data_IF_289629373238
#
_entry.id   IF_289629373238
#
_cell.length_a   1.000
_cell.length_b   1.000
_cell.length_c   1.000
_cell.angle_alpha   90.00
_cell.angle_beta   90.00
_cell.angle_gamma   90.00
#
_symmetry.space_group_name_H-M   'P 1'
#
loop_
_entity.id
_entity.type
_entity.pdbx_description
1 polymer ?
#
# COMPACT_ATOMS: atom_id res chain seq x y z
N UNK A 1 -9.59 10.06 13.41
CA UNK A 1 -8.96 8.92 14.27
C UNK A 1 -7.64 9.07 13.77
N UNK A 2 -6.90 9.65 14.62
CA UNK A 2 -5.40 10.12 14.32
C UNK A 2 -4.50 8.68 13.80
N UNK A 3 -4.27 8.74 12.48
CA UNK A 3 -3.57 8.07 12.06
C UNK A 3 -1.90 8.11 12.23
N UNK A 4 -1.46 7.04 13.23
CA UNK A 4 -0.15 7.31 13.96
C UNK A 4 0.82 7.21 12.89
N UNK A 5 1.25 8.02 12.33
CA UNK A 5 2.39 7.64 11.24
C UNK A 5 3.33 6.78 11.74
N UNK A 6 3.48 5.47 11.22
CA UNK A 6 4.34 4.49 11.40
C UNK A 6 5.16 5.01 10.63
N UNK A 7 5.88 6.24 11.00
CA UNK A 7 7.28 5.80 10.32
C UNK A 7 7.23 4.66 10.44
N UNK A 8 7.87 4.50 9.20
CA UNK A 8 9.11 2.83 9.43
C UNK A 8 10.89 3.77 9.55
N UNK A 9 10.33 3.73 10.81
CA UNK A 9 11.40 3.79 11.73
C UNK A 9 13.03 2.95 10.91
N UNK A 10 13.64 3.57 10.03
CA UNK A 10 14.75 2.47 9.37
C UNK A 10 15.03 2.29 11.21
N UNK A 11 15.18 0.98 11.18
CA UNK A 11 15.79 0.19 12.33
C UNK A 11 17.54 0.07 11.65
N UNK A 12 18.13 1.52 11.52
CA UNK A 12 19.34 1.41 10.65
C UNK A 12 19.93 0.54 11.99
N UNK A 13 20.04 -0.55 12.13
CA UNK A 13 20.94 -2.08 12.51
C UNK A 13 21.94 -2.00 11.45
N UNK A 14 22.99 -0.73 11.32
CA UNK A 14 23.82 -0.90 10.29
C UNK A 14 25.23 -1.46 10.99
N UNK A 15 24.82 -2.64 11.12
CA UNK A 15 26.07 -3.63 11.54
C UNK A 15 26.79 -3.80 10.03
N UNK A 16 27.73 -2.80 9.97
CA UNK A 16 28.58 -2.48 8.26
C UNK A 16 29.43 -3.27 8.80
N UNK A 17 29.92 -4.85 9.68
CA UNK A 17 30.60 -5.68 9.60
C UNK A 17 31.10 -5.78 8.38
N UNK A 18 32.04 -5.22 7.76
CA UNK A 18 32.83 -5.96 7.04
C UNK A 18 33.74 -7.29 8.05
N UNK A 19 34.03 -8.64 6.88
CA UNK A 19 34.53 -9.12 7.83
C UNK A 19 36.10 -8.82 8.86
N UNK A 20 35.73 -8.54 9.72
CA UNK A 20 36.83 -8.31 10.28
C UNK A 20 37.24 -9.52 11.08
N UNK A 21 38.27 -10.51 10.58
CA UNK A 21 38.69 -12.03 11.46
C UNK A 21 38.98 -11.97 12.55
N UNK A 22 37.91 -11.29 13.66
CA UNK A 22 38.26 -11.45 14.87
C UNK A 22 37.03 -11.84 15.94
N UNK A 23 36.88 -13.01 15.66
CA UNK A 23 36.22 -13.82 16.52
C UNK A 23 37.02 -14.43 17.14
N UNK A 24 37.12 -13.72 18.67
CA UNK A 24 37.62 -14.08 19.79
C UNK A 24 37.87 -15.22 20.30
N UNK A 25 39.03 -15.97 20.38
CA UNK A 25 39.37 -17.53 20.68
C UNK A 25 38.85 -17.76 22.73
N UNK A 26 37.83 -18.40 22.80
CA UNK A 26 37.50 -19.54 24.00
C UNK A 26 38.44 -20.17 24.03
N UNK A 27 39.44 -20.48 24.12
CA UNK A 27 40.32 -22.28 24.25
C UNK A 27 39.30 -22.90 25.35
N UNK A 28 38.54 -23.77 24.28
CA UNK A 28 37.99 -24.89 24.88
C UNK A 28 38.82 -26.31 24.24
N UNK A 29 39.05 -27.01 25.25
CA UNK A 29 40.27 -27.90 25.16
C UNK A 29 39.98 -29.55 24.60
N UNK A 30 38.50 -29.62 24.34
CA UNK A 30 38.25 -30.53 23.53
C UNK A 30 38.79 -30.11 21.99
N UNK A 31 38.97 -31.78 21.80
CA UNK A 31 39.40 -31.86 20.04
C UNK A 31 38.14 -31.22 19.26
N UNK A 32 38.08 -30.28 18.32
CA UNK A 32 37.25 -30.03 17.67
C UNK A 32 37.17 -30.94 16.65
N UNK A 33 35.34 -31.88 16.21
CA UNK A 33 35.52 -31.96 15.35
C UNK A 33 35.24 -31.81 13.66
N UNK A 34 35.70 -32.11 12.83
CA UNK A 34 35.57 -31.74 11.63
C UNK A 34 33.87 -31.48 11.11
N UNK A 35 33.39 -29.89 11.08
CA UNK A 35 32.35 -29.68 10.87
C UNK A 35 32.03 -30.48 9.54
N UNK A 36 30.36 -30.78 9.54
CA UNK A 36 29.85 -31.55 8.44
C UNK A 36 29.02 -30.41 7.71
N UNK A 37 29.19 -30.26 6.15
CA UNK A 37 28.84 -29.81 5.33
C UNK A 37 26.98 -30.24 5.11
N UNK A 38 26.15 -28.77 5.04
CA UNK A 38 24.98 -28.92 4.58
C UNK A 38 24.73 -29.34 3.22
N UNK A 39 24.13 -30.64 2.87
CA UNK A 39 23.95 -31.02 1.67
C UNK A 39 22.87 -30.15 0.73
N UNK A 40 22.81 -30.19 -0.79
CA UNK A 40 22.20 -29.12 -1.13
C UNK A 40 20.58 -29.92 -1.62
N UNK A 41 20.65 -31.04 -1.54
CA UNK A 41 19.25 -31.49 -1.16
C UNK A 41 18.59 -31.76 -0.12
N UNK A 42 19.36 -30.97 1.09
CA UNK A 42 18.44 -31.08 2.45
C UNK A 42 18.11 -29.28 2.95
N UNK A 43 18.35 -28.41 1.41
CA UNK A 43 18.26 -27.63 1.55
C UNK A 43 16.87 -26.95 0.58
N UNK A 44 15.56 -26.19 1.04
CA UNK A 44 14.73 -25.69 0.94
C UNK A 44 14.57 -24.05 0.20
N UNK A 45 14.17 -24.01 -0.90
CA UNK A 45 13.66 -22.46 -0.90
C UNK A 45 12.57 -21.92 -1.37
N UNK A 46 12.07 -20.75 -0.60
CA UNK A 46 11.01 -19.83 -1.17
C UNK A 46 10.96 -18.66 -1.64
N UNK A 47 10.22 -18.54 -2.53
CA UNK A 47 10.58 -17.24 -2.97
C UNK A 47 9.34 -16.31 -2.54
N UNK A 48 9.84 -15.33 -1.70
CA UNK A 48 8.79 -14.52 -1.25
C UNK A 48 8.81 -13.24 -2.04
N UNK A 49 8.15 -12.21 -2.03
CA UNK A 49 7.83 -10.78 -2.64
C UNK A 49 9.19 -10.00 -2.27
N UNK A 50 10.07 -10.02 -2.53
CA UNK A 50 11.36 -9.16 -2.68
C UNK A 50 12.23 -9.79 -1.73
N UNK A 51 12.00 -10.96 -1.87
CA UNK A 51 12.73 -12.42 -0.48
C UNK A 51 13.26 -13.26 -1.19
N UNK A 52 14.43 -13.79 -0.77
CA UNK A 52 14.55 -15.25 -0.61
C UNK A 52 14.33 -16.01 0.93
N UNK A 53 13.62 -17.05 0.83
CA UNK A 53 13.85 -17.51 2.30
C UNK A 53 14.57 -18.69 2.01
N UNK A 54 15.29 -19.48 2.43
CA UNK A 54 16.30 -20.56 2.37
C UNK A 54 15.85 -21.41 4.09
N UNK A 55 15.51 -22.31 4.14
CA UNK A 55 15.21 -23.25 4.84
C UNK A 55 16.32 -25.02 5.23
N UNK A 56 16.71 -25.16 5.71
CA UNK A 56 17.59 -26.83 5.69
C UNK A 56 17.17 -27.21 7.05
N UNK A 57 17.58 -28.53 6.90
CA UNK A 57 17.11 -29.57 7.93
C UNK A 57 18.27 -29.49 9.33
N UNK A 58 17.52 -29.73 10.13
CA UNK A 58 18.28 -29.81 11.92
C UNK A 58 19.70 -30.38 11.89
N UNK A 59 20.84 -30.02 11.66
CA UNK A 59 22.28 -30.47 11.83
C UNK A 59 22.20 -32.27 13.14
N UNK A 60 22.86 -32.60 13.12
CA UNK A 60 23.35 -33.61 14.05
C UNK A 60 24.00 -33.10 15.43
N UNK A 61 24.00 -33.13 16.18
CA UNK A 61 23.93 -32.61 17.24
C UNK A 61 26.05 -32.73 17.34
N UNK A 62 26.22 -31.43 17.45
CA UNK A 62 27.78 -30.82 17.59
C UNK A 62 28.37 -31.21 16.38
N UNK A 63 27.51 -31.43 15.22
CA UNK A 63 27.75 -31.59 13.70
C UNK A 63 28.57 -30.03 13.36
N UNK A 64 28.42 -28.80 13.40
CA UNK A 64 29.19 -28.03 13.72
C UNK A 64 28.63 -26.44 14.68
N UNK A 65 29.80 -25.37 14.77
CA UNK A 65 29.20 -24.40 15.73
C UNK A 65 28.52 -23.38 14.77
N UNK A 66 28.94 -23.05 13.87
CA UNK A 66 27.98 -21.76 12.77
C UNK A 66 28.31 -22.11 11.66
N UNK A 67 26.89 -21.43 10.75
CA UNK A 67 27.00 -21.62 9.15
C UNK A 67 27.25 -20.12 8.87
N UNK A 68 28.20 -20.50 8.02
CA UNK A 68 28.52 -19.28 6.81
C UNK A 68 27.33 -19.35 5.65
N UNK A 69 26.64 -18.50 5.51
CA UNK A 69 25.71 -18.51 3.69
C UNK A 69 26.56 -17.21 3.24
N UNK A 70 27.50 -17.21 1.82
CA UNK A 70 28.06 -16.69 0.73
C UNK A 70 27.11 -15.98 -0.51
N UNK A 71 26.75 -14.87 -0.83
CA UNK A 71 26.29 -14.84 -2.15
C UNK A 71 26.93 -13.11 -2.54
N UNK A 72 26.68 -13.40 -3.97
CA UNK A 72 27.27 -11.71 -4.87
C UNK A 72 25.78 -11.53 -5.40
N UNK A 73 25.50 -10.37 -4.97
CA UNK A 73 24.06 -9.86 -5.24
C UNK A 73 24.22 -9.03 -6.57
N UNK A 74 23.21 -9.71 -7.58
CA UNK A 74 23.22 -9.72 -9.14
C UNK A 74 23.14 -7.69 -9.21
N UNK A 75 22.16 -7.32 -8.32
CA UNK A 75 22.34 -6.17 -8.53
C UNK A 75 23.22 -4.54 -7.91
N UNK A 76 24.01 -5.30 -6.79
CA UNK A 76 24.91 -4.09 -6.00
C UNK A 76 26.16 -4.55 -6.91
N UNK A 77 26.43 -6.14 -7.21
CA UNK A 77 27.78 -6.67 -7.22
C UNK A 77 28.65 -6.71 -6.11
N UNK A 78 27.96 -7.37 -4.79
CA UNK A 78 28.89 -7.06 -3.35
C UNK A 78 28.86 -8.32 -3.29
N UNK A 79 29.59 -8.79 -2.55
CA UNK A 79 29.64 -10.17 -1.80
C UNK A 79 29.06 -9.94 -0.42
N UNK A 80 27.83 -10.59 -0.05
CA UNK A 80 27.31 -10.32 1.28
C UNK A 80 27.72 -12.16 1.70
N UNK A 81 27.66 -12.11 3.15
CA UNK A 81 27.82 -12.74 4.23
C UNK A 81 27.00 -12.86 5.34
N UNK A 82 26.48 -13.75 5.23
CA UNK A 82 25.63 -14.13 6.56
C UNK A 82 25.87 -15.04 7.70
N UNK A 83 25.53 -14.91 8.96
CA UNK A 83 25.95 -16.19 10.03
C UNK A 83 24.70 -16.21 10.39
N UNK A 84 24.34 -17.49 10.06
CA UNK A 84 23.72 -18.43 11.20
C UNK A 84 24.20 -19.47 12.45
N UNK A 85 23.35 -19.39 13.56
CA UNK A 85 23.62 -19.60 14.90
C UNK A 85 23.27 -21.19 14.01
N UNK A 86 23.63 -22.47 14.87
CA UNK A 86 24.11 -23.64 15.10
C UNK A 86 22.59 -24.15 15.50
N UNK A 87 21.84 -23.32 16.27
CA UNK A 87 20.39 -22.91 16.74
C UNK A 87 19.55 -22.43 15.43
N UNK A 88 19.87 -22.31 14.41
CA UNK A 88 19.00 -21.99 13.23
C UNK A 88 18.42 -22.72 12.31
N UNK A 89 17.33 -22.92 11.79
CA UNK A 89 17.75 -23.61 10.37
C UNK A 89 16.91 -22.97 9.17
N UNK A 90 16.60 -21.78 9.19
CA UNK A 90 16.69 -20.27 8.19
C UNK A 90 16.95 -19.91 8.24
N UNK A 91 17.05 -18.88 6.87
CA UNK A 91 17.70 -17.40 6.30
C UNK A 91 16.35 -17.06 5.60
N UNK A 92 16.47 -15.86 5.96
CA UNK A 92 15.79 -15.15 4.65
C UNK A 92 16.61 -13.45 4.36
N UNK A 93 16.64 -13.68 2.90
CA UNK A 93 17.39 -12.52 2.54
C UNK A 93 16.54 -11.75 1.53
N UNK A 94 16.58 -10.37 2.52
CA UNK A 94 16.08 -9.26 1.63
C UNK A 94 16.60 -8.66 0.70
N UNK A 95 15.71 -7.39 -0.16
CA UNK A 95 16.16 -6.55 -0.97
C UNK A 95 16.62 -7.51 -2.18
N UNK A 96 16.06 -8.56 -2.66
CA UNK A 96 16.43 -10.04 -3.62
C UNK A 96 15.56 -9.38 -4.69
N UNK A 97 15.49 -9.27 -5.52
CA UNK A 97 14.19 -9.08 -7.06
C UNK A 97 14.68 -10.35 -8.36
N UNK A 98 12.96 -11.06 -8.61
CA UNK A 98 13.02 -12.29 -9.24
C UNK A 98 13.85 -12.11 -10.62
N UNK A 99 13.73 -10.62 -11.20
CA UNK A 99 14.60 -10.46 -12.54
C UNK A 99 15.89 -10.73 -12.52
N UNK A 100 16.84 -10.90 -11.97
CA UNK A 100 17.67 -11.65 -11.75
C UNK A 100 18.05 -13.05 -11.67
N UNK A 101 16.79 -14.01 -12.07
CA UNK A 101 16.75 -15.15 -11.59
C UNK A 101 17.47 -16.21 -10.79
N UNK A 102 18.29 -16.92 -10.88
CA UNK A 102 19.21 -17.90 -9.99
C UNK A 102 20.12 -16.81 -8.95
N UNK A 103 19.82 -17.34 -8.07
CA UNK A 103 20.76 -16.29 -7.08
C UNK A 103 21.62 -17.87 -6.66
N UNK A 104 22.64 -17.81 -6.51
CA UNK A 104 23.73 -18.76 -5.66
C UNK A 104 24.46 -18.31 -4.78
N UNK A 105 24.41 -19.67 -3.65
CA UNK A 105 24.25 -19.23 -2.25
C UNK A 105 25.33 -20.32 -1.89
N UNK A 106 26.04 -20.29 -1.19
CA UNK A 106 27.69 -20.60 -0.70
C UNK A 106 27.83 -21.00 0.62
N UNK A 107 26.98 -22.38 0.98
CA UNK A 107 26.79 -22.77 2.18
C UNK A 107 28.30 -23.59 2.96
N UNK A 108 28.99 -23.23 4.05
CA UNK A 108 29.66 -23.60 4.63
C UNK A 108 29.74 -23.29 5.93
N UNK A 109 29.66 -24.58 7.02
CA UNK A 109 29.76 -24.68 8.36
C UNK A 109 31.25 -25.13 8.82
N UNK A 110 31.26 -24.34 9.85
CA UNK A 110 32.63 -24.16 10.94
C UNK A 110 32.59 -24.80 12.22
N UNK A 111 33.24 -25.31 12.45
CA UNK A 111 33.94 -25.76 13.87
C UNK A 111 33.90 -24.56 15.18
N UNK A 112 34.08 -24.68 16.66
CA UNK A 112 34.59 -23.69 17.18
C UNK A 112 36.29 -23.45 17.17
N UNK A 113 37.31 -23.95 16.29
CA UNK A 113 38.21 -23.71 15.78
C UNK A 113 38.59 -23.24 14.51
N UNK A 114 37.23 -22.47 13.94
CA UNK A 114 37.30 -21.75 12.28
C UNK A 114 37.90 -22.93 11.74
N UNK A 115 37.34 -24.01 11.56
CA UNK A 115 38.04 -24.90 10.15
C UNK A 115 36.26 -25.29 9.53
N UNK A 116 36.92 -25.03 8.64
CA UNK A 116 35.45 -24.94 7.47
C UNK A 116 34.66 -25.97 6.70
N UNK A 117 34.26 -26.69 6.58
CA UNK A 117 33.50 -27.82 5.74
C UNK A 117 33.63 -27.49 4.39
N UNK A 118 33.73 -28.60 3.49
CA UNK A 118 33.64 -28.15 1.48
C UNK A 118 32.36 -27.34 1.47
N UNK A 119 32.31 -26.76 0.60
CA UNK A 119 31.05 -25.88 0.42
C UNK A 119 30.03 -26.17 -0.52
N UNK A 120 28.88 -25.72 -0.13
CA UNK A 120 27.75 -26.31 -0.90
C UNK A 120 27.39 -25.16 -1.68
N UNK A 121 26.91 -25.20 -2.97
CA UNK A 121 25.91 -24.72 -3.64
C UNK A 121 24.39 -24.52 -3.42
N UNK A 122 23.79 -23.64 -3.27
CA UNK A 122 22.46 -23.33 -3.04
C UNK A 122 21.97 -22.42 -4.42
N UNK A 123 20.78 -23.08 -5.20
CA UNK A 123 20.26 -21.84 -6.34
C UNK A 123 18.92 -21.82 -5.64
N UNK A 124 18.59 -20.38 -5.59
CA UNK A 124 17.24 -20.15 -5.28
C UNK A 124 16.74 -18.86 -6.11
N UNK A 125 15.43 -18.48 -5.98
CA UNK A 125 14.75 -17.69 -7.10
C UNK A 125 14.36 -16.49 -5.81
N UNK A 126 14.41 -15.03 -6.42
CA UNK A 126 13.40 -14.25 -5.87
C UNK A 126 12.04 -14.33 -5.69
N UNK A 127 11.16 -13.58 -4.79
CA UNK A 127 9.82 -13.58 -5.75
C UNK A 127 9.08 -12.24 -5.72
N UNK A 128 9.01 -11.92 -7.18
CA UNK A 128 8.65 -10.42 -7.78
C UNK A 128 8.31 -9.51 -6.33
N UNK A 129 9.40 -8.45 -6.08
CA UNK A 129 9.13 -7.44 -5.73
C UNK A 129 7.71 -6.49 -5.62
N UNK A 130 7.53 -6.03 -4.50
CA UNK A 130 5.91 -5.32 -5.11
C UNK A 130 6.39 -3.83 -5.43
N UNK A 131 5.72 -3.60 -6.16
CA UNK A 131 5.67 -1.96 -6.69
C UNK A 131 5.28 -1.39 -5.67
N UNK A 132 5.45 0.05 -5.91
CA UNK A 132 5.70 1.48 -5.12
C UNK A 132 4.97 2.04 -5.35
N UNK A 133 3.78 2.38 -5.03
CA UNK A 133 3.41 4.07 -5.62
C UNK A 133 3.32 5.14 -4.97
N UNK A 134 3.38 6.26 -5.27
CA UNK A 134 3.23 7.85 -4.88
C UNK A 134 2.77 8.75 -5.47
N UNK A 135 1.81 9.43 -4.44
CA UNK A 135 1.30 10.72 -5.15
C UNK A 135 2.98 11.68 -5.57
N UNK A 136 2.45 12.05 -6.80
CA UNK A 136 3.34 13.03 -7.16
C UNK A 136 2.75 14.26 -6.66
N UNK A 137 1.42 14.42 -7.32
CA UNK A 137 0.74 15.92 -7.51
C UNK A 137 -1.24 15.54 -7.59
N UNK A 138 -1.65 16.62 -7.38
CA UNK A 138 -3.07 16.70 -7.36
C UNK A 138 -3.21 17.94 -8.32
N UNK A 139 -4.42 17.61 -9.44
CA UNK A 139 -4.84 18.40 -10.32
C UNK A 139 -5.90 19.07 -10.18
N UNK A 140 -6.86 20.08 -9.86
CA UNK A 140 -8.53 20.20 -9.50
C UNK A 140 -8.54 20.64 -10.98
N UNK A 141 -9.82 19.43 -11.21
CA UNK A 141 -10.33 19.68 -12.67
C UNK A 141 -11.70 20.52 -12.40
N UNK A 142 -11.95 21.68 -12.86
CA UNK A 142 -12.55 22.91 -12.80
C UNK A 142 -14.19 22.07 -13.38
N UNK A 143 -14.69 21.52 -12.29
CA UNK A 143 -16.14 21.19 -12.54
C UNK A 143 -17.33 22.56 -12.57
N UNK A 144 -17.76 22.07 -13.41
CA UNK A 144 -19.45 23.14 -14.07
C UNK A 144 -20.46 22.50 -13.77
N UNK A 145 -21.64 22.93 -13.51
CA UNK A 145 -22.68 22.99 -12.95
C UNK A 145 -23.19 21.96 -13.94
N UNK A 146 -23.24 22.28 -15.33
CA UNK A 146 -23.35 21.69 -16.11
C UNK A 146 -23.24 20.04 -16.42
N UNK A 147 -22.16 19.41 -15.45
CA UNK A 147 -21.69 18.40 -15.50
C UNK A 147 -22.45 17.32 -14.38
N UNK A 148 -23.08 18.34 -13.64
CA UNK A 148 -23.46 17.88 -12.46
C UNK A 148 -24.94 16.79 -12.08
N UNK A 149 -25.54 16.17 -11.85
CA UNK A 149 -26.72 15.62 -11.63
C UNK A 149 -26.86 14.97 -10.59
N UNK A 150 -27.83 14.99 -9.69
CA UNK A 150 -28.38 13.60 -8.66
C UNK A 150 -29.88 13.25 -9.45
N UNK A 151 -30.52 12.18 -8.51
CA UNK A 151 -31.49 11.32 -8.31
C UNK A 151 -32.55 12.25 -7.39
N UNK A 152 -31.65 12.78 -6.50
CA UNK A 152 -33.13 13.27 -5.17
C UNK A 152 -32.96 14.60 -4.89
N UNK A 153 -32.64 15.99 -6.13
CA UNK A 153 -32.54 17.24 -6.39
C UNK A 153 -33.58 17.65 -5.14
N UNK A 154 -33.85 18.80 -4.52
CA UNK A 154 -34.70 19.30 -3.15
C UNK A 154 -35.28 20.31 -4.60
N UNK A 155 -36.40 20.46 -4.65
CA UNK A 155 -37.31 21.24 -5.80
C UNK A 155 -37.08 22.47 -4.73
N UNK A 156 -37.44 23.16 -3.84
CA UNK A 156 -37.07 24.12 -3.00
C UNK A 156 -36.04 24.86 -2.90
N UNK A 157 -35.04 24.59 -2.66
CA UNK A 157 -33.68 24.69 -2.54
C UNK A 157 -32.55 23.56 -2.60
N UNK A 158 -31.38 24.69 -2.29
CA UNK A 158 -30.17 23.42 -2.25
C UNK A 158 -30.18 23.41 -3.95
N UNK A 159 -29.64 23.65 -5.01
CA UNK A 159 -29.66 22.90 -6.40
C UNK A 159 -28.31 22.58 -6.17
N UNK A 160 -28.20 21.75 -6.96
CA UNK A 160 -26.83 20.75 -7.32
C UNK A 160 -25.46 21.90 -7.72
N UNK A 161 -26.06 22.57 -8.49
CA UNK A 161 -25.04 24.03 -8.76
C UNK A 161 -23.81 24.38 -7.76
N UNK A 162 -24.49 24.86 -6.34
CA UNK A 162 -24.15 25.25 -5.30
C UNK A 162 -22.79 24.36 -4.74
N UNK A 163 -22.74 23.14 -5.68
CA UNK A 163 -21.54 22.25 -5.03
C UNK A 163 -20.16 23.01 -5.51
N UNK A 164 -20.40 23.40 -7.14
CA UNK A 164 -19.22 24.11 -7.49
C UNK A 164 -19.62 25.50 -7.64
N UNK A 165 -19.92 26.51 -6.98
CA UNK A 165 -19.86 27.63 -7.08
C UNK A 165 -19.06 28.74 -6.27
N UNK A 166 -17.70 27.75 -5.63
CA UNK A 166 -17.04 28.35 -4.84
C UNK A 166 -17.45 29.49 -3.55
N UNK A 167 -19.00 29.25 -3.35
CA UNK A 167 -19.53 29.81 -1.91
C UNK A 167 -19.83 28.87 -1.01
N UNK A 168 -19.17 28.94 -0.24
CA UNK A 168 -19.01 27.89 1.17
C UNK A 168 -20.60 27.90 2.04
N UNK A 169 -21.07 29.61 2.23
CA UNK A 169 -22.23 29.67 2.46
C UNK A 169 -23.48 29.08 2.23
N UNK A 170 -23.38 28.37 0.48
CA UNK A 170 -24.82 27.95 -0.44
C UNK A 170 -24.60 26.52 0.42
N UNK A 171 -25.31 25.96 -0.09
CA UNK A 171 -25.18 24.12 -0.32
C UNK A 171 -26.19 23.68 -1.35
N UNK A 172 -26.06 22.37 -1.45
CA UNK A 172 -26.94 21.30 -1.93
C UNK A 172 -27.63 20.72 -1.06
N UNK A 173 -28.79 20.26 -1.67
CA UNK A 173 -29.57 19.53 -0.60
C UNK A 173 -30.51 18.56 -1.36
N UNK A 174 -30.34 17.11 -1.07
CA UNK A 174 -31.36 16.00 -1.88
C UNK A 174 -32.66 16.07 -1.02
N UNK A 175 -33.58 15.28 -1.31
CA UNK A 175 -34.99 15.27 -1.38
C UNK A 175 -35.24 14.71 0.25
N UNK A 176 -35.43 15.97 1.16
CA UNK A 176 -35.56 16.11 2.23
C UNK A 176 -37.06 16.34 2.31
N UNK A 177 -38.17 17.66 1.43
CA UNK A 177 -39.35 17.34 1.48
C UNK A 177 -40.12 16.25 0.91
N UNK A 178 -41.49 16.41 1.42
CA UNK A 178 -42.26 15.31 0.99
C UNK A 178 -42.81 14.69 -0.50
N UNK A 179 -42.91 14.11 -0.74
CA UNK A 179 -42.42 12.58 -0.54
C UNK A 179 -40.33 12.80 -0.32
N UNK A 180 -40.68 11.84 0.57
CA UNK A 180 -38.60 11.50 0.91
C UNK A 180 -38.53 10.97 0.06
N UNK A 181 -37.16 10.53 -0.93
CA UNK A 181 -36.33 9.44 -1.26
C UNK A 181 -35.41 8.95 -0.48
N UNK A 182 -36.04 7.17 -0.64
CA UNK A 182 -35.30 6.61 0.31
C UNK A 182 -33.37 6.54 -0.33
N UNK A 183 -32.53 6.43 0.47
CA UNK A 183 -31.30 6.48 0.14
C UNK A 183 -30.80 5.26 -0.54
N UNK A 184 -30.10 4.66 -1.78
CA UNK A 184 -28.85 5.58 -2.10
C UNK A 184 -29.24 6.57 -2.44
N UNK A 185 -28.39 8.06 -2.56
CA UNK A 185 -28.96 9.45 -3.22
C UNK A 185 -27.55 9.76 -3.95
N UNK A 186 -27.31 10.10 -5.07
CA UNK A 186 -25.51 10.15 -5.59
C UNK A 186 -25.42 12.06 -5.80
N UNK A 187 -23.96 12.46 -6.24
CA UNK A 187 -23.58 13.12 -6.83
C UNK A 187 -23.17 12.53 -8.52
N UNK A 188 -23.40 12.95 -9.30
CA UNK A 188 -23.13 11.79 -10.39
C UNK A 188 -22.39 13.71 -11.24
N UNK A 189 -21.24 12.86 -12.29
CA UNK A 189 -20.77 13.74 -12.88
C UNK A 189 -20.37 13.16 -14.16
N UNK A 190 -20.54 13.81 -15.20
CA UNK A 190 -20.54 13.70 -16.79
C UNK A 190 -19.33 14.60 -16.87
N UNK A 191 -18.18 13.96 -17.11
CA UNK A 191 -16.72 14.49 -17.31
C UNK A 191 -16.63 15.18 -18.82
N UNK A 192 -17.16 14.21 -19.90
CA UNK A 192 -17.00 14.42 -21.60
C UNK A 192 -15.49 14.01 -21.96
N UNK A 193 -14.85 13.87 -20.72
CA UNK A 193 -13.58 13.25 -21.23
C UNK A 193 -13.03 12.28 -20.38
N UNK A 194 -12.25 11.19 -20.64
CA UNK A 194 -11.73 10.55 -19.80
C UNK A 194 -10.41 10.72 -18.80
N UNK A 195 -10.64 10.66 -17.51
CA UNK A 195 -9.89 10.52 -16.39
C UNK A 195 -9.34 8.93 -15.56
N UNK A 196 -8.53 9.01 -15.13
CA UNK A 196 -7.71 7.89 -14.90
C UNK A 196 -7.67 7.95 -12.86
N UNK A 197 -6.48 8.42 -12.67
CA UNK A 197 -6.32 8.20 -10.93
C UNK A 197 -6.91 9.51 -10.29
N UNK A 198 -7.48 9.16 -9.51
CA UNK A 198 -8.42 10.51 -8.91
C UNK A 198 -8.56 10.71 -7.16
N UNK A 199 -8.74 11.63 -6.81
CA UNK A 199 -9.27 12.28 -5.43
C UNK A 199 -10.22 12.93 -5.30
N UNK A 200 -11.02 13.13 -4.18
CA UNK A 200 -12.74 13.80 -4.37
C UNK A 200 -12.38 14.68 -2.68
N UNK A 201 -12.48 16.06 -2.60
CA UNK A 201 -12.59 17.09 -1.90
C UNK A 201 -14.41 17.08 -1.96
N UNK A 202 -14.48 17.84 -0.23
CA UNK A 202 -15.98 18.20 -0.32
C UNK A 202 -15.96 18.78 0.77
N UNK A 203 -16.61 19.79 1.13
CA UNK A 203 -16.88 20.72 2.13
C UNK A 203 -18.74 20.47 3.27
N UNK A 204 -18.62 20.05 4.28
CA UNK A 204 -20.09 20.07 4.84
C UNK A 204 -20.91 20.96 4.88
N UNK A 205 -22.19 21.07 4.80
CA UNK A 205 -22.90 22.52 5.05
C UNK A 205 -22.24 23.72 6.08
N UNK A 206 -21.72 24.88 6.13
CA UNK A 206 -21.38 25.88 7.22
C UNK A 206 -22.24 26.02 7.89
N UNK A 207 -23.18 26.32 7.62
CA UNK A 207 -24.44 26.96 8.41
C UNK A 207 -25.35 25.77 8.62
N UNK A 208 -25.05 26.02 10.52
CA UNK A 208 -26.29 24.85 11.11
C UNK A 208 -27.47 25.40 11.99
N UNK A 209 -27.92 26.48 11.48
CA UNK A 209 -28.92 27.38 12.71
C UNK A 209 -30.25 26.33 12.36
N UNK A 210 -30.56 25.30 11.41
CA UNK A 210 -31.64 24.70 11.13
C UNK A 210 -31.54 22.79 11.39
N UNK A 211 -30.28 22.58 11.18
CA UNK A 211 -29.77 21.27 11.74
C UNK A 211 -28.67 20.96 11.41
N UNK A 212 -28.04 20.03 12.49
CA UNK A 212 -26.88 19.28 12.13
C UNK A 212 -26.99 17.74 11.58
N UNK A 213 -27.66 17.41 11.26
CA UNK A 213 -27.81 16.20 10.74
C UNK A 213 -27.62 16.33 9.43
N UNK A 214 -27.98 15.18 8.69
CA UNK A 214 -27.66 14.99 7.32
C UNK A 214 -26.54 15.29 6.54
N UNK A 215 -25.32 15.22 6.94
CA UNK A 215 -23.91 14.98 6.48
C UNK A 215 -23.53 13.87 5.93
N UNK A 216 -23.20 13.68 5.09
CA UNK A 216 -22.48 12.20 4.51
C UNK A 216 -21.75 11.30 5.68
N UNK A 217 -21.82 10.30 5.76
CA UNK A 217 -21.23 9.67 6.90
C UNK A 217 -20.78 8.51 6.29
N UNK A 218 -21.19 7.51 4.98
CA UNK A 218 -20.28 6.73 4.35
C UNK A 218 -20.82 6.64 2.73
N UNK A 219 -19.99 6.78 1.91
CA UNK A 219 -20.29 6.95 0.14
C UNK A 219 -19.29 5.97 -0.61
N UNK A 220 -20.17 5.12 -1.31
CA UNK A 220 -19.69 4.62 -2.56
C UNK A 220 -18.80 5.79 -3.41
N UNK A 221 -17.83 5.46 -3.83
CA UNK A 221 -17.01 6.34 -5.01
C UNK A 221 -16.67 5.56 -6.55
N UNK A 222 -17.92 5.34 -7.12
CA UNK A 222 -18.26 4.68 -8.40
C UNK A 222 -17.98 5.42 -9.63
N UNK A 223 -17.72 4.54 -10.69
CA UNK A 223 -17.05 5.23 -12.29
C UNK A 223 -18.10 4.64 -12.92
N UNK A 224 -18.44 5.10 -13.78
CA UNK A 224 -18.59 4.47 -15.54
C UNK A 224 -18.30 5.16 -16.85
N UNK A 225 -18.07 4.17 -18.10
CA UNK A 225 -18.01 4.63 -19.19
C UNK A 225 -19.60 5.17 -20.18
N UNK A 226 -20.54 4.37 -19.62
CA UNK A 226 -21.95 4.53 -19.84
C UNK A 226 -22.95 5.77 -19.87
N UNK A 227 -22.60 5.86 -18.41
CA UNK A 227 -23.57 6.86 -17.48
C UNK A 227 -24.59 5.68 -16.83
N UNK A 228 -24.68 4.59 -17.15
CA UNK A 228 -26.04 3.57 -17.17
C UNK A 228 -25.21 1.94 -16.29
N UNK A 229 -24.28 1.97 -16.11
CA UNK A 229 -23.44 0.92 -15.72
C UNK A 229 -22.06 1.29 -14.61
N UNK A 230 -22.55 0.83 -13.21
CA UNK A 230 -21.77 1.59 -12.25
C UNK A 230 -21.17 0.64 -11.73
N UNK A 231 -19.43 0.44 -11.42
CA UNK A 231 -18.51 -0.34 -10.55
C UNK A 231 -18.31 0.51 -9.23
N UNK A 232 -18.58 0.09 -8.11
CA UNK A 232 -17.74 0.72 -7.09
C UNK A 232 -16.12 0.42 -7.15
N UNK A 233 -15.43 1.28 -6.82
CA UNK A 233 -14.28 1.48 -6.72
C UNK A 233 -13.76 1.16 -5.24
N UNK A 234 -14.55 1.73 -4.52
CA UNK A 234 -14.10 2.10 -2.42
C UNK A 234 -15.69 2.44 -1.67
N UNK A 235 -15.59 1.98 -0.65
CA UNK A 235 -16.49 2.72 -0.07
C UNK A 235 -15.30 3.45 1.14
N UNK A 236 -15.59 4.89 1.34
CA UNK A 236 -15.52 6.04 2.15
C UNK A 236 -16.21 5.79 3.23
N UNK A 237 -15.45 5.53 4.81
CA UNK A 237 -16.82 5.14 6.09
C UNK A 237 -16.19 6.67 7.35
N UNK A 238 -16.82 6.58 7.94
CA UNK A 238 -16.66 7.57 9.66
C UNK A 238 -16.13 8.52 8.79
N UNK A 239 -16.83 9.31 7.66
CA UNK A 239 -16.78 10.75 7.17
C UNK A 239 -17.11 11.50 8.00
N UNK A 240 -16.63 12.97 7.85
CA UNK A 240 -16.74 14.18 8.60
C UNK A 240 -18.44 14.38 8.77
N UNK A 241 -18.77 14.66 10.10
CA UNK A 241 -20.21 15.05 9.63
C UNK A 241 -20.67 16.54 10.89
N UNK A 242 -19.65 17.69 11.02
CA UNK A 242 -19.78 18.62 11.82
C UNK A 242 -19.71 19.73 11.07
N UNK A 243 -19.54 21.30 11.12
CA UNK A 243 -20.07 21.88 10.62
C UNK A 243 -18.97 22.73 9.02
N UNK A 244 -19.04 22.72 7.98
CA UNK A 244 -18.13 23.19 7.52
C UNK A 244 -16.94 22.96 7.56
N UNK A 245 -16.91 21.13 7.79
CA UNK A 245 -15.86 20.41 8.03
C UNK A 245 -15.52 20.17 6.20
N UNK A 246 -13.98 19.80 6.35
CA UNK A 246 -13.98 19.89 5.21
C UNK A 246 -13.17 17.97 5.05
N UNK A 247 -13.32 17.28 3.85
CA UNK A 247 -12.65 16.39 3.77
C UNK A 247 -12.22 16.37 2.44
N UNK A 248 -10.77 15.58 2.12
CA UNK A 248 -10.26 15.34 0.92
C UNK A 248 -10.15 13.60 1.00
N UNK A 249 -9.97 12.71 0.14
CA UNK A 249 -9.86 11.31 -0.03
C UNK A 249 -8.21 11.05 -0.56
N UNK A 250 -7.76 10.07 0.09
CA UNK A 250 -6.85 9.30 -0.60
C UNK A 250 -6.71 9.33 -2.40
N UNK A 251 -6.17 9.15 -2.46
CA UNK A 251 -6.26 8.84 -4.27
C UNK A 251 -6.74 7.17 -4.43
N UNK A 252 -7.47 7.35 -5.26
CA UNK A 252 -8.01 6.03 -6.16
C UNK A 252 -7.36 5.83 -7.20
N UNK A 253 -6.46 4.53 -7.47
CA UNK A 253 -6.14 3.95 -9.11
C UNK A 253 -7.07 3.02 -9.10
N UNK A 254 -8.38 3.35 -10.50
CA UNK A 254 -8.69 2.52 -10.59
C UNK A 254 -8.20 1.27 -11.84
N UNK A 255 -6.83 1.87 -12.09
CA UNK A 255 -6.22 0.96 -12.93
C UNK A 255 -6.60 1.17 -14.47
N UNK A 256 -7.50 1.90 -14.92
CA UNK A 256 -8.68 2.19 -15.79
C UNK A 256 -9.15 3.54 -16.23
N UNK A 257 -9.33 4.14 -17.28
CA UNK A 257 -10.02 5.24 -17.61
C UNK A 257 -11.54 5.49 -17.56
N UNK A 258 -12.53 6.23 -17.00
CA UNK A 258 -13.95 6.43 -16.73
C UNK A 258 -13.81 7.81 -17.26
N UNK A 259 -15.40 8.20 -17.91
CA UNK A 259 -15.97 9.35 -18.44
C UNK A 259 -17.18 9.88 -17.62
N UNK A 260 -17.63 8.64 -16.47
CA UNK A 260 -18.59 9.12 -15.39
C UNK A 260 -17.74 8.64 -14.15
N UNK A 261 -18.24 9.63 -13.25
CA UNK A 261 -18.30 9.47 -11.37
C UNK A 261 -19.54 9.54 -10.22
N UNK A 262 -19.66 8.68 -9.76
CA UNK A 262 -20.80 9.18 -8.44
C UNK A 262 -20.07 9.38 -6.89
N UNK A 263 -20.46 9.83 -6.66
CA UNK A 263 -19.74 10.19 -4.59
C UNK A 263 -21.54 9.41 -4.74
N UNK A 264 -21.74 8.33 -4.31
CA UNK A 264 -23.23 7.89 -3.84
C UNK A 264 -22.59 7.61 -2.39
N UNK A 265 -23.58 8.44 -1.88
CA UNK A 265 -24.10 8.62 -0.51
C UNK A 265 -25.12 7.21 -0.03
N UNK A 266 -24.58 6.60 0.98
CA UNK A 266 -25.48 5.22 1.54
C UNK A 266 -25.77 5.62 2.95
N UNK A 267 -24.52 5.95 3.63
CA UNK A 267 -25.13 6.55 5.13
C UNK A 267 -25.25 7.96 5.23
N UNK A 268 -25.83 8.97 6.22
CA UNK A 268 -26.08 10.07 6.45
C UNK A 268 -25.84 10.32 8.24
N UNK A 269 -25.34 10.99 8.74
CA UNK A 269 -25.44 11.70 10.09
C UNK A 269 -26.64 11.60 10.62
N UNK A 270 -27.15 10.95 12.01
CA UNK A 270 -28.63 11.15 12.10
C UNK A 270 -29.90 9.95 11.47
N UNK A 271 -29.08 8.97 10.62
CA UNK A 271 -29.79 7.94 9.44
C UNK A 271 -31.07 8.61 9.18
N UNK A 272 -30.96 10.15 8.61
CA UNK A 272 -31.77 10.73 7.30
C UNK A 272 -31.72 10.22 5.87
N UNK A 273 -32.66 10.22 6.06
CA UNK A 273 -33.20 9.45 4.14
C UNK A 273 -32.08 10.51 3.15
N UNK A 274 -32.01 12.02 3.51
CA UNK A 274 -31.56 12.63 2.60
C UNK A 274 -30.06 13.24 3.27
N UNK A 275 -29.00 14.20 2.21
CA UNK A 275 -27.98 14.28 2.64
C UNK A 275 -28.06 15.96 2.25
N UNK A 276 -27.03 16.84 2.87
CA UNK A 276 -26.42 18.02 2.12
C UNK A 276 -25.00 18.54 1.96
N UNK A 277 -24.47 19.17 1.61
CA UNK A 277 -23.04 19.28 1.28
C UNK A 277 -22.76 20.53 0.55
N UNK A 278 -21.93 21.95 1.21
CA UNK A 278 -21.44 23.31 0.42
C UNK A 278 -20.52 22.96 -1.07
N UNK A 279 -19.59 22.21 -0.72
CA UNK A 279 -18.99 22.35 -2.26
C UNK A 279 -18.18 21.03 -2.40
N UNK A 280 -17.85 21.01 -3.81
CA UNK A 280 -17.44 19.25 -4.16
C UNK A 280 -16.21 19.76 -5.09
N UNK A 281 -15.39 18.96 -4.92
CA UNK A 281 -14.26 19.04 -6.15
C UNK A 281 -14.00 17.79 -6.12
N UNK A 282 -13.46 17.53 -7.24
CA UNK A 282 -12.32 16.26 -8.36
C UNK A 282 -11.19 16.82 -8.36
N UNK A 283 -10.17 15.66 -8.48
CA UNK A 283 -8.90 16.10 -8.66
C UNK A 283 -8.23 14.87 -9.70
N UNK A 284 -7.36 15.19 -10.47
CA UNK A 284 -7.01 14.14 -11.25
C UNK A 284 -5.36 13.98 -10.38
N UNK A 285 -5.35 12.85 -10.45
CA UNK A 285 -3.80 12.44 -9.28
C UNK A 285 -2.69 12.13 -10.17
N UNK A 286 -1.69 12.56 -10.17
CA UNK A 286 -0.44 11.83 -10.85
C UNK A 286 -0.06 11.32 -10.20
N UNK A 287 0.81 9.79 -10.40
CA UNK A 287 1.06 9.18 -9.19
C UNK A 287 2.94 8.72 -10.30
N UNK A 288 3.86 8.19 -9.26
CA UNK A 288 4.81 7.87 -9.33
C UNK A 288 4.88 6.16 -9.23
N UNK A 289 4.92 5.42 -10.12
CA UNK A 289 4.59 3.99 -10.24
C UNK A 289 6.56 3.84 -10.18
N UNK A 290 7.00 2.99 -9.22
CA UNK A 290 8.16 2.68 -9.46
C UNK A 290 7.87 0.83 -8.99
N UNK A 291 8.35 0.39 -10.33
CA UNK A 291 8.58 -1.16 -9.86
C UNK A 291 10.12 -1.74 -9.96
N UNK A 292 10.29 -2.24 -9.25
CA UNK A 292 11.51 -2.55 -8.83
C UNK A 292 12.45 -3.95 -10.09
N UNK A 293 11.21 -4.41 -10.53
CA UNK A 293 11.39 -5.53 -11.61
C UNK A 293 11.80 -5.36 -12.39
N UNK A 294 11.81 -3.97 -13.07
CA UNK A 294 11.92 -3.47 -14.49
C UNK A 294 12.28 -2.35 -14.75
N UNK A 295 12.31 -1.70 -13.14
CA UNK A 295 13.28 0.09 -13.35
C UNK A 295 15.06 -0.12 -13.60
N UNK A 296 15.33 1.11 -14.39
CA UNK A 296 16.58 0.82 -15.25
C UNK A 296 17.36 0.82 -13.77
N UNK A 297 18.51 -0.17 -14.44
CA UNK A 297 19.88 -0.35 -13.06
C UNK A 297 20.43 0.55 -13.32
N UNK A 298 21.02 2.00 -12.23
CA UNK A 298 21.66 2.66 -12.34
C UNK A 298 23.44 2.07 -12.52
#
# INVERSE_FOLDING_TARGET
MKLKYIWITTGLLACITGCDDKLETYETSVGANAPTAIASSSVDSEALPGQIKLVWDAPAENAYEYLQVKYRDPWTQEEICEIASKYTTELTIDNTLARFGDYSFYFQTFNVKNQGSEVTEIKAKSGAAPITVQEKSRKEFALSASQLSTNAQEPSEGPISNLVDGNVNNFFHTRWSSPQIDLPHYIQIDFKEAHENFSVYYRTRGDDTWTTAARPSSVELQISNDGESWETLTTLSGLPTGHGDEYTSEFVMPGKSFTYFRFNVIATSSNTKYFNMAEFKFYDVEVEVYDPETAPLD
#
